data_IF_468973668796
#
_entry.id   IF_468973668796
#
_cell.length_a   1.000
_cell.length_b   1.000
_cell.length_c   1.000
_cell.angle_alpha   90.00
_cell.angle_beta   90.00
_cell.angle_gamma   90.00
#
_symmetry.space_group_name_H-M   'P 1'
#
loop_
_entity.id
_entity.type
_entity.pdbx_description
1 polymer ?
#
# COMPACT_ATOMS: atom_id res chain seq x y z
N UNK A 1 -44.13 10.23 2.97
CA UNK A 1 -43.52 9.14 3.68
C UNK A 1 -42.46 9.37 2.55
N UNK A 2 -41.13 9.87 3.33
CA UNK A 2 -40.17 10.46 3.41
C UNK A 2 -39.31 8.83 3.24
N UNK A 3 -38.62 8.63 2.17
CA UNK A 3 -38.10 7.17 2.25
C UNK A 3 -36.87 7.86 2.55
N UNK A 4 -35.92 7.33 3.90
CA UNK A 4 -34.62 7.72 4.56
C UNK A 4 -33.72 6.81 3.69
N UNK A 5 -32.71 7.64 3.16
CA UNK A 5 -31.74 7.05 1.79
C UNK A 5 -30.21 6.59 3.76
N UNK A 6 -30.49 5.11 3.95
CA UNK A 6 -29.04 4.82 4.71
C UNK A 6 -28.05 4.81 3.80
N UNK A 7 -27.08 6.20 3.66
CA UNK A 7 -25.65 5.80 3.27
C UNK A 7 -24.88 4.93 4.35
N UNK A 8 -24.44 3.88 4.47
CA UNK A 8 -24.15 3.26 4.99
C UNK A 8 -22.13 3.50 4.31
N UNK A 9 -21.91 4.61 5.52
CA UNK A 9 -20.56 4.36 5.08
C UNK A 9 -20.00 3.33 6.21
N UNK A 10 -19.18 2.73 5.26
CA UNK A 10 -18.22 1.82 6.17
C UNK A 10 -17.75 2.48 6.84
N UNK A 11 -17.24 2.32 8.20
CA UNK A 11 -16.30 2.84 9.10
C UNK A 11 -15.27 2.10 9.14
N UNK A 12 -13.91 2.10 7.89
CA UNK A 12 -13.14 1.06 8.26
C UNK A 12 -12.52 1.53 9.55
N UNK A 13 -12.65 0.57 10.72
CA UNK A 13 -11.70 -0.02 11.76
C UNK A 13 -10.86 0.45 11.48
N UNK A 14 -9.34 0.82 11.34
CA UNK A 14 -8.24 0.77 11.97
C UNK A 14 -7.73 0.27 12.79
N UNK A 15 -6.59 -0.28 13.41
CA UNK A 15 -5.62 -0.55 14.43
C UNK A 15 -5.27 0.83 14.74
N UNK A 16 -5.51 1.39 15.96
CA UNK A 16 -5.07 2.63 16.87
C UNK A 16 -3.36 2.24 16.93
N UNK A 17 -2.69 0.83 16.89
CA UNK A 17 -1.56 0.50 16.91
C UNK A 17 -0.78 1.28 15.14
N UNK A 18 -0.01 2.22 15.68
CA UNK A 18 1.58 2.27 14.19
C UNK A 18 1.94 1.45 14.76
N UNK A 19 2.44 0.84 13.32
CA UNK A 19 4.07 -0.41 13.35
C UNK A 19 4.23 0.30 12.55
N UNK A 20 5.86 -0.18 12.09
CA UNK A 20 7.25 0.16 11.31
C UNK A 20 6.97 -1.22 11.05
N UNK A 21 6.89 -1.15 10.10
CA UNK A 21 7.39 -2.20 8.41
C UNK A 21 8.57 -2.30 7.80
N UNK A 22 9.46 -3.38 7.29
CA UNK A 22 10.57 -3.00 6.38
C UNK A 22 10.05 -4.00 5.61
N UNK A 23 9.82 -3.85 4.34
CA UNK A 23 9.23 -4.82 3.43
C UNK A 23 9.54 -4.35 1.94
N UNK A 24 9.20 -5.66 0.71
CA UNK A 24 9.39 -5.20 -0.66
C UNK A 24 7.85 -4.64 -0.58
N UNK A 25 7.86 -3.59 -1.79
CA UNK A 25 6.73 -3.20 -2.46
C UNK A 25 6.85 -3.29 -4.14
N UNK A 26 5.09 -3.58 -4.61
CA UNK A 26 5.39 -3.54 -6.34
C UNK A 26 3.88 -2.57 -6.58
N UNK A 27 4.44 -1.83 -7.18
CA UNK A 27 3.01 -1.21 -8.03
C UNK A 27 2.48 -1.95 -9.62
N UNK A 28 1.46 -2.13 -9.76
CA UNK A 28 1.67 -2.48 -11.71
C UNK A 28 -0.23 -1.67 -11.57
N UNK A 29 -0.85 -2.29 -12.78
CA UNK A 29 -2.23 -2.23 -12.78
C UNK A 29 -3.05 -3.02 -12.05
N UNK A 30 -3.69 -2.00 -11.27
CA UNK A 30 -4.49 -2.66 -10.14
C UNK A 30 -4.08 -3.63 -9.26
N UNK A 31 -2.48 -3.45 -8.50
CA UNK A 31 -1.66 -3.78 -7.81
C UNK A 31 -0.55 -2.41 -6.83
N UNK A 32 -1.00 -2.65 -5.39
CA UNK A 32 -0.31 -2.08 -4.38
C UNK A 32 0.14 -2.82 -3.50
N UNK A 33 1.10 -4.05 -3.63
CA UNK A 33 1.07 -5.08 -2.79
C UNK A 33 2.49 -4.50 -1.93
N UNK A 34 2.27 -4.78 -0.85
CA UNK A 34 3.66 -4.77 0.66
C UNK A 34 3.36 -5.76 1.21
N UNK A 35 4.92 -6.99 1.29
CA UNK A 35 5.04 -7.76 1.71
C UNK A 35 6.31 -7.47 2.81
N UNK A 36 6.31 -7.87 3.76
CA UNK A 36 7.45 -7.99 4.81
C UNK A 36 8.58 -8.79 4.70
N UNK A 37 9.98 -8.46 4.93
CA UNK A 37 11.04 -8.81 4.07
C UNK A 37 10.97 -10.14 4.88
N UNK A 38 10.39 -10.94 6.07
CA UNK A 38 10.51 -12.05 6.33
C UNK A 38 9.29 -13.33 5.39
N UNK A 39 7.98 -12.63 4.83
CA UNK A 39 6.85 -13.02 4.29
C UNK A 39 7.36 -13.66 3.03
N UNK A 40 7.89 -12.89 2.23
CA UNK A 40 8.34 -13.30 0.60
C UNK A 40 8.40 -12.42 -0.44
N UNK A 41 8.02 -12.41 -1.22
CA UNK A 41 7.85 -11.74 -2.06
C UNK A 41 6.40 -11.44 -2.53
N UNK A 42 6.25 -10.12 -2.94
CA UNK A 42 5.36 -8.56 -4.02
C UNK A 42 4.76 -9.39 -4.95
N UNK A 43 3.47 -8.77 -4.72
CA UNK A 43 2.59 -9.49 -6.28
C UNK A 43 1.02 -9.85 -5.67
N UNK A 44 0.32 -9.92 -6.89
CA UNK A 44 -0.83 -10.30 -6.55
C UNK A 44 -1.55 -11.03 -5.24
N UNK A 45 -2.31 -10.47 -4.87
CA UNK A 45 -2.53 -11.42 -3.54
C UNK A 45 -1.92 -11.59 -2.52
N UNK A 46 -0.59 -11.10 -2.71
CA UNK A 46 0.49 -10.98 -1.33
C UNK A 46 0.54 -9.94 -0.56
N UNK A 47 1.05 -10.18 0.71
CA UNK A 47 1.03 -9.41 1.87
C UNK A 47 -0.09 -8.69 1.81
N UNK A 48 0.05 -7.22 1.89
CA UNK A 48 -0.51 -5.87 2.73
C UNK A 48 -0.92 -5.29 1.02
N UNK A 49 -2.24 -4.84 1.29
CA UNK A 49 -2.69 -3.68 -0.20
C UNK A 49 -2.32 -2.38 0.73
N UNK A 50 -1.37 -1.88 0.09
CA UNK A 50 -0.36 -0.85 0.68
C UNK A 50 -1.30 0.78 -0.09
N UNK A 51 -1.91 1.09 1.05
CA UNK A 51 -2.80 2.82 0.62
C UNK A 51 -1.45 3.48 1.30
N UNK A 52 -1.04 4.67 0.33
CA UNK A 52 -0.22 5.39 0.80
C UNK A 52 -1.30 7.05 0.70
N UNK A 53 -2.10 7.49 1.82
CA UNK A 53 -2.80 8.95 1.68
C UNK A 53 -1.72 10.08 1.37
N UNK A 54 -3.17 10.63 0.39
CA UNK A 54 -2.31 12.58 0.29
C UNK A 54 -2.54 13.14 1.27
N UNK A 55 -1.20 14.02 1.42
CA UNK A 55 0.00 14.46 1.25
C UNK A 55 1.24 13.47 1.41
N UNK A 56 1.63 12.78 0.51
CA UNK A 56 2.71 12.37 0.91
C UNK A 56 3.61 12.12 -0.54
N UNK A 57 5.38 12.38 -0.11
CA UNK A 57 5.98 12.48 -1.18
C UNK A 57 6.43 10.98 -1.97
N UNK A 58 5.62 10.02 -1.94
CA UNK A 58 5.93 8.84 -2.20
C UNK A 58 6.31 8.67 -3.78
N UNK A 59 5.28 9.51 -4.52
CA UNK A 59 5.40 9.46 -5.77
C UNK A 59 6.99 9.57 -6.92
N UNK A 60 7.27 11.20 -5.65
CA UNK A 60 8.32 11.69 -5.77
C UNK A 60 9.95 10.96 -5.17
N UNK A 61 9.65 10.62 -4.55
CA UNK A 61 10.43 9.35 -3.86
C UNK A 61 10.99 8.23 -4.95
N UNK A 62 9.84 7.45 -5.33
CA UNK A 62 9.25 6.54 -6.20
C UNK A 62 10.15 7.35 -7.85
N UNK A 63 9.92 7.99 -8.28
CA UNK A 63 10.42 8.77 -9.53
C UNK A 63 11.92 8.70 -9.23
N UNK A 64 12.44 9.50 -8.21
CA UNK A 64 13.48 10.19 -7.49
C UNK A 64 14.99 8.96 -7.87
N UNK A 65 14.27 7.78 -7.17
CA UNK A 65 14.92 6.63 -7.57
C UNK A 65 15.26 5.95 -8.63
N UNK A 66 14.24 5.95 -9.85
CA UNK A 66 14.40 5.54 -10.97
C UNK A 66 14.00 6.66 -12.36
N UNK A 67 14.84 7.46 -12.19
CA UNK A 67 14.70 9.05 -13.11
C UNK A 67 14.80 8.35 -14.48
N UNK A 68 15.12 7.58 -14.87
CA UNK A 68 15.75 7.28 -16.07
C UNK A 68 14.20 6.28 -16.82
N UNK A 69 13.31 6.51 -15.79
CA UNK A 69 12.10 5.54 -15.93
C UNK A 69 10.62 6.37 -16.15
N UNK A 70 9.76 5.56 -17.26
CA UNK A 70 8.64 6.37 -17.31
C UNK A 70 7.76 6.16 -16.03
N UNK A 71 6.39 6.53 -16.14
CA UNK A 71 5.44 6.53 -15.34
C UNK A 71 5.18 4.70 -15.20
N UNK A 72 4.75 4.15 -16.18
CA UNK A 72 4.37 2.58 -16.95
C UNK A 72 5.82 1.75 -16.26
N UNK A 73 7.13 2.25 -16.98
CA UNK A 73 8.03 1.32 -16.34
C UNK A 73 8.00 1.38 -14.68
N UNK A 74 7.77 2.58 -13.95
CA UNK A 74 7.67 2.29 -12.18
C UNK A 74 7.04 1.90 -11.91
N UNK A 75 5.37 1.90 -12.43
CA UNK A 75 4.36 0.61 -11.83
C UNK A 75 4.49 -0.89 -12.16
N UNK A 76 6.26 -1.11 -12.34
CA UNK A 76 6.67 -2.72 -12.13
C UNK A 76 8.17 -2.77 -12.16
N UNK A 77 8.43 -1.77 -11.08
CA UNK A 77 9.45 -1.74 -9.96
C UNK A 77 9.58 -2.04 -8.80
N UNK A 78 10.12 -3.01 -8.23
CA UNK A 78 10.00 -3.53 -7.06
C UNK A 78 11.02 -2.74 -6.30
N UNK A 79 10.65 -2.19 -4.77
CA UNK A 79 11.45 -1.46 -4.23
C UNK A 79 11.57 -2.04 -2.99
N UNK A 80 12.25 -1.69 -1.95
CA UNK A 80 12.92 -1.97 -0.87
C UNK A 80 12.20 -0.53 0.14
N UNK A 81 11.45 -0.94 1.00
CA UNK A 81 10.91 0.62 2.08
C UNK A 81 10.80 -0.16 3.04
N UNK A 82 10.37 1.15 3.69
CA UNK A 82 10.06 1.15 5.80
C UNK A 82 9.00 1.97 5.55
N UNK A 83 8.19 1.52 5.99
CA UNK A 83 6.44 2.38 6.18
C UNK A 83 6.23 2.34 7.38
N UNK A 84 5.71 3.70 8.22
CA UNK A 84 4.87 4.00 9.41
C UNK A 84 3.73 3.45 9.22
N UNK A 85 2.59 2.83 9.73
CA UNK A 85 1.56 3.05 9.21
C UNK A 85 0.24 2.20 10.19
N UNK A 86 -1.01 1.95 10.00
CA UNK A 86 -1.68 1.52 10.73
C UNK A 86 -2.37 -0.43 9.50
N UNK A 87 -2.38 -0.98 10.66
CA UNK A 87 -3.23 -2.09 9.51
C UNK A 87 -4.61 -2.13 9.75
N UNK A 88 -5.47 -2.62 8.42
CA UNK A 88 -6.80 -2.96 8.90
C UNK A 88 -7.18 -3.69 9.59
N UNK A 89 -8.17 -4.23 9.94
CA UNK A 89 -9.31 -5.04 10.33
C UNK A 89 -8.57 -6.11 9.19
N UNK A 90 -9.23 -7.66 9.11
CA UNK A 90 -9.23 -8.47 8.21
C UNK A 90 -10.11 -8.15 7.24
N UNK A 91 -9.87 -8.16 5.80
CA UNK A 91 -11.22 -8.22 5.05
C UNK A 91 -10.44 -8.06 3.25
N UNK A 92 -11.05 -7.99 2.43
CA UNK A 92 -10.89 -7.76 1.29
C UNK A 92 -10.88 -6.59 0.46
N UNK A 93 -9.57 -6.41 0.48
CA UNK A 93 -8.93 -5.14 -0.01
C UNK A 93 -8.20 -5.25 -1.62
N UNK A 94 -7.90 -4.10 -2.26
CA UNK A 94 -7.10 -4.07 -3.44
C UNK A 94 -8.44 -4.38 -4.55
N UNK A 95 -7.69 -4.63 -6.26
CA UNK A 95 -8.39 -5.10 -6.67
C UNK A 95 -8.84 -6.67 -6.80
N UNK A 96 -10.12 -6.43 -6.64
CA UNK A 96 -11.28 -8.04 -6.80
C UNK A 96 -11.25 -8.44 -5.42
N UNK A 97 -10.62 -7.53 -4.39
CA UNK A 97 -10.26 -8.10 -2.96
C UNK A 97 -9.79 -8.78 -2.61
N UNK A 98 -8.13 -9.23 -3.42
CA UNK A 98 -7.54 -10.11 -3.78
C UNK A 98 -6.54 -9.84 -1.72
N UNK A 99 -6.78 -9.24 -0.91
CA UNK A 99 -5.82 -9.06 -0.29
C UNK A 99 -6.62 -8.83 1.42
N UNK A 100 -5.81 -9.44 2.55
CA UNK A 100 -6.66 -9.73 3.31
C UNK A 100 -6.77 -8.97 4.06
N UNK A 101 -5.75 -7.85 4.11
CA UNK A 101 -5.75 -6.24 4.81
C UNK A 101 -4.98 -5.50 4.02
N UNK A 102 -5.61 -4.19 4.34
CA UNK A 102 -4.92 -3.04 3.65
C UNK A 102 -3.60 -2.11 5.01
N UNK A 103 -2.82 -2.23 4.35
CA UNK A 103 -1.86 -1.49 5.31
C UNK A 103 -2.06 0.23 4.33
N UNK A 104 -2.22 0.96 5.87
CA UNK A 104 -2.43 2.75 5.60
C UNK A 104 -0.67 3.32 6.26
N UNK A 105 0.11 3.41 5.43
CA UNK A 105 1.13 4.43 5.44
C UNK A 105 0.91 5.37 5.54
N UNK A 106 1.37 6.16 7.12
CA UNK A 106 1.31 7.43 7.50
C UNK A 106 2.69 8.41 7.13
N UNK A 107 3.85 7.35 7.22
CA UNK A 107 5.50 7.59 6.94
C UNK A 107 5.82 6.53 5.82
N UNK A 108 6.76 7.41 5.12
CA UNK A 108 8.05 6.27 4.52
C UNK A 108 9.38 6.97 4.73
N UNK A 109 9.76 6.14 5.14
CA UNK A 109 10.93 6.13 6.54
C UNK A 109 11.98 6.09 5.61
N UNK A 110 12.35 4.93 4.88
CA UNK A 110 13.57 5.13 3.59
C UNK A 110 12.34 4.21 2.42
N UNK A 111 13.36 4.23 1.40
CA UNK A 111 13.15 4.06 -0.08
C UNK A 111 13.97 3.64 -0.39
N UNK A 112 14.57 2.47 -1.17
CA UNK A 112 15.77 2.32 -2.31
C UNK A 112 15.34 1.24 -3.68
N UNK A 113 15.85 0.99 -4.39
CA UNK A 113 16.07 0.45 -5.24
C UNK A 113 16.05 -1.22 -4.21
N UNK A 114 15.69 -2.19 -4.93
CA UNK A 114 15.35 -3.91 -4.87
C UNK A 114 16.31 -4.22 -5.83
N UNK A 115 18.05 -4.54 -5.46
CA UNK A 115 18.85 -5.22 -6.19
C UNK A 115 18.88 -6.60 -6.90
#
# INVERSE_FOLDING_TARGET
MTVGVFVLYSQRTWSEEMITIRGHYVSAFEVSSFVPLDEGEPGYGKGYWLTVPEPTNFWQQLNALFPELDENQLHQRKVLMTVTGSLSAQGHYGHLGAYSHEFVATTIDDMKRYE
#
